data_IF_177623799170
#
_entry.id   IF_177623799170
#
_cell.length_a   1.000
_cell.length_b   1.000
_cell.length_c   1.000
_cell.angle_alpha   90.00
_cell.angle_beta   90.00
_cell.angle_gamma   90.00
#
_symmetry.space_group_name_H-M   'P 1'
#
loop_
_entity.id
_entity.type
_entity.pdbx_description
1 polymer ?
#
# COMPACT_ATOMS: atom_id res chain seq x y z
N UNK A 1 -23.02 -5.58 14.75
CA UNK A 1 -23.45 -5.68 13.19
C UNK A 1 -24.08 -4.90 12.29
N UNK A 2 -24.04 -3.30 12.02
CA UNK A 2 -23.84 -2.59 11.28
C UNK A 2 -22.72 -2.25 10.59
N UNK A 3 -21.39 -2.39 11.62
CA UNK A 3 -19.87 -1.93 11.31
C UNK A 3 -19.37 -2.68 11.02
N UNK A 4 -19.53 -4.25 10.95
CA UNK A 4 -19.07 -5.20 10.01
C UNK A 4 -19.28 -5.26 8.04
N UNK A 5 -20.67 -4.49 8.04
CA UNK A 5 -21.09 -4.22 6.81
C UNK A 5 -20.15 -3.15 5.74
N UNK A 6 -19.98 -2.02 6.79
CA UNK A 6 -19.52 -0.64 5.70
C UNK A 6 -18.12 -1.42 5.08
N UNK A 7 -17.22 -1.83 5.54
CA UNK A 7 -15.85 -2.14 5.78
C UNK A 7 -15.89 -2.94 4.13
N UNK A 8 -16.72 -4.14 3.75
CA UNK A 8 -16.91 -4.96 2.70
C UNK A 8 -17.79 -3.90 1.45
N UNK A 9 -18.74 -3.16 2.02
CA UNK A 9 -18.88 -2.36 0.96
C UNK A 9 -18.39 -1.26 0.26
N UNK A 10 -17.17 -0.50 1.34
CA UNK A 10 -16.39 -0.16 1.07
C UNK A 10 -15.26 -0.50 0.25
N UNK A 11 -14.69 -1.43 0.61
CA UNK A 11 -13.58 -2.44 -0.80
C UNK A 11 -14.24 -2.59 -1.81
N UNK A 12 -15.77 -2.79 -1.52
CA UNK A 12 -16.03 -2.90 -3.38
C UNK A 12 -15.98 -1.96 -4.15
N UNK A 13 -16.75 -0.94 -3.64
CA UNK A 13 -16.34 0.41 -4.30
C UNK A 13 -14.93 1.33 -4.63
N UNK A 14 -14.47 0.88 -3.51
CA UNK A 14 -12.88 1.42 -3.95
C UNK A 14 -12.28 0.42 -5.24
N UNK A 15 -12.84 -0.86 -5.48
CA UNK A 15 -11.88 -1.50 -6.43
C UNK A 15 -12.76 -1.16 -7.57
N UNK A 16 -14.25 -1.03 -7.28
CA UNK A 16 -14.76 -0.76 -8.71
C UNK A 16 -14.76 0.68 -9.47
N UNK A 17 -14.21 1.56 -8.29
CA UNK A 17 -14.12 2.93 -8.57
C UNK A 17 -12.39 2.65 -9.62
N UNK A 18 -11.64 2.05 -8.85
CA UNK A 18 -10.33 1.88 -9.26
C UNK A 18 -10.10 1.20 -10.33
N UNK A 19 -10.95 0.00 -10.93
CA UNK A 19 -11.01 -0.46 -11.93
C UNK A 19 -11.42 0.47 -13.41
N UNK A 20 -12.70 1.25 -12.95
CA UNK A 20 -12.90 2.35 -14.02
C UNK A 20 -12.10 3.35 -14.49
N UNK A 21 -11.03 3.82 -13.64
CA UNK A 21 -10.06 4.80 -13.96
C UNK A 21 -8.66 3.66 -14.40
N UNK A 22 -8.66 2.54 -14.30
CA UNK A 22 -7.40 2.12 -15.17
C UNK A 22 -7.90 1.67 -16.61
N UNK A 23 -9.32 1.38 -17.16
CA UNK A 23 -10.11 1.50 -18.24
C UNK A 23 -9.86 2.62 -18.88
N UNK A 24 -9.58 3.75 -18.49
CA UNK A 24 -10.02 5.29 -18.71
C UNK A 24 -8.41 5.62 -19.64
N UNK A 25 -8.99 5.95 -21.13
CA UNK A 25 -7.87 6.19 -22.09
C UNK A 25 -7.77 7.41 -22.02
N UNK A 26 -7.40 8.03 -20.80
CA UNK A 26 -6.60 9.40 -20.83
C UNK A 26 -4.85 9.84 -20.84
N UNK A 27 -4.84 11.13 -20.94
CA UNK A 27 -3.51 10.96 -20.82
C UNK A 27 -2.78 11.46 -19.59
N UNK A 28 -1.77 10.25 -19.48
CA UNK A 28 -1.09 10.08 -18.20
C UNK A 28 0.41 11.03 -17.55
N UNK A 29 0.14 11.50 -17.02
CA UNK A 29 1.65 12.10 -16.16
C UNK A 29 2.41 11.19 -15.81
N UNK A 30 3.94 10.91 -16.66
CA UNK A 30 4.87 10.33 -16.13
C UNK A 30 5.55 10.32 -14.75
N UNK A 31 5.43 10.18 -13.62
CA UNK A 31 6.02 10.19 -12.30
C UNK A 31 7.75 9.84 -12.42
N UNK A 32 8.28 10.54 -11.95
CA UNK A 32 9.88 9.79 -12.18
C UNK A 32 10.98 10.97 -11.07
N UNK A 33 11.65 10.27 -10.32
CA UNK A 33 12.75 11.14 -9.85
C UNK A 33 13.99 10.56 -10.47
N UNK A 34 15.15 11.09 -10.16
CA UNK A 34 16.37 11.33 -10.27
C UNK A 34 16.73 9.69 -9.23
N UNK A 35 16.21 9.84 -8.20
CA UNK A 35 16.71 8.40 -7.26
C UNK A 35 16.27 7.47 -7.88
N UNK A 36 15.01 7.07 -8.61
CA UNK A 36 14.88 6.22 -9.28
C UNK A 36 15.40 4.88 -9.83
N UNK A 37 16.73 6.12 -10.61
CA UNK A 37 17.65 5.75 -11.52
C UNK A 37 18.91 4.90 -10.97
N UNK A 38 19.28 5.65 -9.45
CA UNK A 38 20.27 4.82 -9.02
C UNK A 38 19.61 3.18 -8.20
N UNK A 39 18.18 3.27 -8.17
CA UNK A 39 18.03 1.47 -7.83
C UNK A 39 17.72 1.16 -8.50
N UNK A 40 18.57 -0.30 -7.81
CA UNK A 40 18.52 -1.37 -9.42
C UNK A 40 17.50 -2.30 -9.34
N UNK A 41 16.57 -2.96 -10.32
CA UNK A 41 15.99 -4.11 -10.10
C UNK A 41 16.40 -5.20 -9.47
N UNK A 42 15.67 -5.47 -8.42
CA UNK A 42 15.91 -6.94 -7.46
C UNK A 42 14.87 -8.02 -7.07
N UNK A 43 14.48 -9.21 -8.32
CA UNK A 43 13.71 -9.86 -8.28
C UNK A 43 13.86 -10.38 -6.45
N UNK A 44 14.25 -10.84 -6.34
CA UNK A 44 13.97 -11.33 -4.61
C UNK A 44 13.09 -10.56 -3.98
N UNK A 45 12.84 -9.16 -4.01
CA UNK A 45 11.91 -8.09 -3.14
C UNK A 45 10.53 -8.45 -3.62
N UNK A 46 10.19 -9.45 -4.61
CA UNK A 46 8.64 -10.04 -4.86
C UNK A 46 8.15 -10.60 -3.83
N UNK A 47 9.13 -11.49 -2.84
CA UNK A 47 8.32 -12.20 -1.52
C UNK A 47 7.62 -10.69 -0.72
N UNK A 48 8.69 -9.89 -0.16
CA UNK A 48 7.82 -8.85 0.67
C UNK A 48 6.70 -7.95 0.06
N UNK A 49 6.93 -8.24 -1.09
CA UNK A 49 5.81 -7.49 -1.57
C UNK A 49 4.17 -8.43 -2.12
N UNK A 50 4.79 -9.16 -2.40
CA UNK A 50 3.25 -10.57 -1.75
C UNK A 50 3.18 -10.72 -0.50
N UNK A 51 4.07 -10.65 0.29
CA UNK A 51 3.96 -10.63 1.73
C UNK A 51 3.04 -9.17 2.40
N UNK A 52 2.77 -8.22 1.81
CA UNK A 52 2.08 -7.22 1.67
C UNK A 52 0.27 -7.56 1.95
N UNK A 53 0.10 -8.16 0.94
CA UNK A 53 -1.98 -8.85 1.16
C UNK A 53 -1.89 -9.55 2.01
N UNK A 54 -1.27 -10.18 2.45
CA UNK A 54 -0.97 -11.52 3.42
C UNK A 54 -1.36 -10.18 4.90
N UNK A 55 -0.46 -8.93 4.74
CA UNK A 55 -0.05 -8.43 5.96
C UNK A 55 -1.40 -7.30 6.32
N UNK A 56 -1.95 -6.88 4.87
CA UNK A 56 -2.92 -5.96 5.18
C UNK A 56 -4.01 -6.29 5.59
N UNK A 57 -4.34 -7.37 4.91
CA UNK A 57 -5.78 -8.63 5.49
C UNK A 57 -5.39 -9.34 6.39
N UNK A 58 -4.34 -9.79 7.10
CA UNK A 58 -4.35 -9.84 8.40
C UNK A 58 -4.62 -8.93 9.27
N UNK A 59 -4.08 -8.04 9.05
CA UNK A 59 -4.10 -6.48 10.36
C UNK A 59 -5.92 -5.88 10.25
N UNK A 60 -6.36 -5.73 8.71
CA UNK A 60 -7.89 -5.66 8.69
C UNK A 60 -8.68 -6.80 9.72
N UNK A 61 -8.46 -7.71 9.50
CA UNK A 61 -8.73 -9.41 9.85
C UNK A 61 -8.89 -8.88 11.75
N UNK A 62 -7.53 -8.41 12.08
CA UNK A 62 -7.17 -8.58 13.50
C UNK A 62 -8.44 -7.39 13.95
N UNK A 63 -8.37 -6.32 13.33
CA UNK A 63 -8.85 -4.88 13.87
C UNK A 63 -10.62 -5.45 13.95
N UNK A 64 -10.77 -5.38 12.63
CA UNK A 64 -12.80 -6.27 12.34
C UNK A 64 -12.95 -7.27 13.44
N UNK A 65 -12.22 -8.33 14.06
CA UNK A 65 -12.77 -9.23 14.69
C UNK A 65 -12.38 -9.36 16.23
N UNK A 66 -10.62 -9.30 16.28
CA UNK A 66 -10.02 -9.57 17.45
C UNK A 66 -9.57 -8.47 18.49
N UNK A 67 -9.59 -7.15 18.04
CA UNK A 67 -8.97 -6.11 18.77
C UNK A 67 -10.92 -5.95 19.79
N UNK A 68 -10.57 -5.82 20.91
CA UNK A 68 -11.44 -5.23 21.78
C UNK A 68 -12.06 -3.55 21.25
N UNK A 69 -10.70 -3.18 21.22
CA UNK A 69 -10.94 -1.42 21.29
C UNK A 69 -12.08 -0.58 19.94
N UNK A 70 -13.34 -0.34 20.00
CA UNK A 70 -13.68 0.04 19.10
C UNK A 70 -13.31 1.41 18.52
N UNK A 71 -12.18 1.96 19.36
CA UNK A 71 -11.45 3.55 19.12
C UNK A 71 -10.22 2.99 18.10
N UNK A 72 -9.71 1.87 18.57
CA UNK A 72 -8.19 1.17 17.47
C UNK A 72 -8.97 1.04 16.38
N UNK A 73 -10.29 0.31 15.99
CA UNK A 73 -10.64 -0.05 15.02
C UNK A 73 -10.85 1.33 14.00
N UNK A 74 -11.98 2.17 14.82
CA UNK A 74 -11.90 3.35 13.81
C UNK A 74 -10.85 4.29 13.64
N UNK A 75 -9.85 4.26 14.32
CA UNK A 75 -8.69 4.91 14.06
C UNK A 75 -8.02 4.16 12.76
N UNK A 76 -7.88 2.93 12.96
CA UNK A 76 -7.09 1.74 11.66
C UNK A 76 -8.30 2.80 10.50
N UNK A 77 -9.12 2.06 10.43
CA UNK A 77 -10.09 1.76 9.16
C UNK A 77 -10.33 3.41 8.56
N UNK A 78 -10.43 4.54 9.61
CA UNK A 78 -10.47 5.68 9.19
C UNK A 78 -9.65 6.22 8.15
N UNK A 79 -8.30 6.07 8.72
CA UNK A 79 -6.99 5.78 8.23
C UNK A 79 -7.01 5.68 7.13
N UNK A 80 -7.24 4.06 7.05
CA UNK A 80 -7.08 3.19 5.63
C UNK A 80 -8.06 4.33 4.52
N UNK A 81 -9.81 4.31 5.18
CA UNK A 81 -10.46 5.00 4.04
C UNK A 81 -10.35 6.14 3.57
N UNK A 82 -9.36 7.01 4.46
CA UNK A 82 -9.12 8.67 3.91
C UNK A 82 -7.91 8.19 2.87
N UNK A 83 -7.27 7.78 3.59
CA UNK A 83 -5.97 7.23 2.32
C UNK A 83 -6.16 6.72 1.15
N UNK A 84 -7.35 5.80 1.08
CA UNK A 84 -7.69 5.09 -0.09
C UNK A 84 -8.15 6.09 -0.77
N UNK A 85 -9.47 6.43 -0.39
CA UNK A 85 -10.19 8.04 -0.99
C UNK A 85 -9.46 9.12 -2.20
N UNK A 86 -8.32 9.19 -0.71
CA UNK A 86 -7.69 10.37 -1.33
C UNK A 86 -6.84 10.30 -2.59
N UNK A 87 -6.13 8.77 -2.65
CA UNK A 87 -5.68 8.22 -3.56
C UNK A 87 -6.35 8.19 -4.89
N UNK A 88 -7.92 7.47 -4.90
CA UNK A 88 -8.68 7.81 -6.27
C UNK A 88 -9.49 9.09 -6.57
N UNK A 89 -9.41 10.29 -5.67
CA UNK A 89 -9.37 11.68 -5.90
C UNK A 89 -7.92 11.58 -6.56
N UNK A 90 -6.98 12.14 -6.51
CA UNK A 90 -5.96 12.11 -7.04
C UNK A 90 -5.66 11.86 -8.19
N UNK A 91 -5.78 10.32 -8.34
CA UNK A 91 -5.92 9.11 -9.62
C UNK A 91 -6.92 10.01 -10.31
N UNK A 92 -7.87 10.39 -10.36
CA UNK A 92 -9.34 10.73 -11.07
C UNK A 92 -8.76 12.21 -11.57
N UNK A 93 -8.35 13.07 -10.66
CA UNK A 93 -7.54 14.76 -11.01
C UNK A 93 -6.22 14.69 -11.98
N UNK A 94 -5.61 13.80 -11.55
CA UNK A 94 -4.27 14.46 -12.33
C UNK A 94 -3.60 12.43 -12.07
N UNK A 95 -4.11 11.85 -13.66
CA UNK A 95 -4.06 10.42 -13.96
C UNK A 95 -2.54 10.34 -14.41
N UNK A 96 -1.88 9.25 -13.35
CA UNK A 96 -0.64 9.31 -13.32
C UNK A 96 0.29 7.76 -13.19
N UNK A 97 0.87 7.76 -14.08
CA UNK A 97 2.18 6.44 -14.26
C UNK A 97 3.47 6.67 -14.40
N UNK A 98 4.52 5.51 -14.54
CA UNK A 98 5.69 5.03 -14.45
C UNK A 98 6.00 4.45 -15.80
N UNK A 99 7.03 4.81 -16.25
CA UNK A 99 7.85 3.69 -16.93
C UNK A 99 9.20 3.00 -16.77
N UNK A 100 9.36 3.07 -15.26
CA UNK A 100 10.91 2.34 -14.82
C UNK A 100 10.58 0.73 -15.07
N UNK A 101 9.80 -0.16 -14.76
CA UNK A 101 9.78 -1.16 -14.68
C UNK A 101 10.77 -1.81 -16.07
N UNK A 102 11.76 -2.81 -15.79
CA UNK A 102 12.61 -3.14 -17.07
C UNK A 102 12.09 -4.05 -17.92
N UNK A 103 12.17 -4.44 -19.07
CA UNK A 103 12.32 -5.41 -19.96
C UNK A 103 12.58 -6.85 -19.25
N UNK A 104 11.48 -7.68 -19.21
CA UNK A 104 12.37 -9.06 -18.70
C UNK A 104 11.61 -10.03 -19.50
N UNK A 105 11.92 -9.97 -20.81
CA UNK A 105 11.99 -10.76 -21.90
C UNK A 105 13.01 -12.11 -22.35
N UNK A 106 14.05 -11.15 -21.83
CA UNK A 106 15.37 -12.04 -21.73
C UNK A 106 15.90 -12.30 -20.36
N UNK A 107 15.26 -11.94 -19.14
CA UNK A 107 15.22 -12.58 -17.54
C UNK A 107 15.15 -14.18 -17.15
N UNK A 108 15.31 -14.58 -18.44
CA UNK A 108 15.05 -16.37 -17.88
C UNK A 108 13.59 -16.82 -17.44
N UNK A 109 13.33 -17.88 -16.79
CA UNK A 109 12.21 -18.85 -16.56
C UNK A 109 12.41 -18.91 -14.74
N UNK A 110 13.61 -17.69 -14.05
CA UNK A 110 12.89 -18.76 -12.39
C UNK A 110 11.82 -18.29 -11.62
N UNK A 111 11.45 -19.10 -11.13
CA UNK A 111 10.00 -19.01 -10.45
C UNK A 111 9.95 -16.95 -10.05
N UNK A 112 10.92 -16.20 -9.49
CA UNK A 112 10.86 -14.61 -8.98
C UNK A 112 10.44 -14.14 -10.49
N UNK A 113 10.98 -14.68 -11.36
CA UNK A 113 10.92 -13.61 -12.46
C UNK A 113 9.60 -13.84 -13.19
N UNK A 114 8.82 -15.27 -13.35
CA UNK A 114 7.65 -15.80 -13.51
C UNK A 114 6.55 -15.29 -12.66
N UNK A 115 6.89 -14.70 -11.16
CA UNK A 115 5.69 -14.26 -10.64
C UNK A 115 5.46 -12.40 -10.57
N UNK A 116 6.50 -11.70 -10.97
CA UNK A 116 6.77 -10.50 -11.63
C UNK A 116 6.50 -10.40 -12.76
N UNK A 117 6.29 -10.44 -13.77
CA UNK A 117 5.36 -11.24 -14.63
C UNK A 117 4.23 -11.03 -14.82
N UNK A 118 3.69 -11.99 -13.82
CA UNK A 118 2.56 -11.59 -13.45
C UNK A 118 1.82 -10.64 -12.97
N UNK A 119 2.56 -9.91 -11.96
CA UNK A 119 2.64 -9.28 -10.79
C UNK A 119 2.29 -8.16 -12.25
N UNK A 120 3.21 -7.93 -13.05
CA UNK A 120 2.81 -6.53 -13.95
C UNK A 120 2.03 -6.59 -14.99
N UNK A 121 1.41 -7.79 -14.93
CA UNK A 121 0.18 -8.03 -16.08
C UNK A 121 -0.87 -7.34 -14.86
N UNK A 122 -1.45 -7.95 -14.08
CA UNK A 122 -2.29 -7.37 -13.42
C UNK A 122 -2.32 -6.50 -12.64
N UNK A 123 -1.56 -5.37 -12.05
CA UNK A 123 -0.82 -4.38 -11.22
C UNK A 123 -0.06 -3.45 -12.76
N UNK A 124 -0.62 -2.41 -13.40
CA UNK A 124 -0.40 -1.97 -14.16
C UNK A 124 0.55 -0.38 -13.54
N UNK A 125 1.21 -0.30 -14.66
CA UNK A 125 1.84 0.80 -14.28
C UNK A 125 1.57 2.50 -14.13
N UNK A 126 0.09 2.53 -14.16
CA UNK A 126 -0.71 3.30 -13.93
C UNK A 126 -0.99 3.69 -12.63
N UNK A 127 -1.77 4.92 -12.14
CA UNK A 127 -2.56 4.99 -11.19
C UNK A 127 -1.83 4.73 -9.67
N UNK A 128 -0.34 5.48 -10.05
CA UNK A 128 0.40 4.85 -9.02
C UNK A 128 0.90 5.57 -7.80
N UNK A 129 0.03 6.67 -8.46
CA UNK A 129 0.70 8.25 -6.65
C UNK A 129 -0.44 8.73 -5.99
N UNK A 130 -0.50 8.44 -4.72
CA UNK A 130 0.76 8.10 -4.08
C UNK A 130 0.45 6.70 -4.20
N UNK A 131 1.82 6.06 -3.59
CA UNK A 131 1.81 4.76 -3.26
C UNK A 131 0.98 4.11 -2.19
N UNK A 132 0.07 3.09 -2.52
CA UNK A 132 -1.28 2.48 -1.87
C UNK A 132 -0.48 1.52 -1.09
N UNK A 133 0.26 0.48 -1.96
CA UNK A 133 1.18 -0.60 -0.70
C UNK A 133 2.08 0.44 0.20
N UNK A 134 2.82 1.22 -0.24
CA UNK A 134 3.35 2.11 1.50
C UNK A 134 2.24 2.85 2.09
N UNK A 135 1.67 3.09 1.67
CA UNK A 135 0.41 3.98 3.04
C UNK A 135 -0.25 2.43 3.68
N UNK A 136 -0.49 1.67 3.01
CA UNK A 136 -1.32 1.05 3.56
C UNK A 136 -0.65 0.02 4.73
N UNK A 137 0.63 -0.39 4.31
CA UNK A 137 1.41 -0.88 4.90
C UNK A 137 1.97 -0.44 5.87
N UNK A 138 2.32 0.78 5.80
CA UNK A 138 2.79 2.24 7.17
C UNK A 138 1.56 2.53 7.95
N UNK A 139 0.68 2.54 7.97
CA UNK A 139 -0.73 2.95 8.15
C UNK A 139 -0.98 1.30 9.08
N UNK A 140 -0.85 0.24 8.37
CA UNK A 140 -1.09 -1.02 9.44
C UNK A 140 -0.12 -1.10 10.25
N UNK A 141 1.20 -1.19 9.95
CA UNK A 141 2.44 -0.86 10.84
C UNK A 141 1.85 -0.17 12.74
N UNK A 142 1.79 1.17 12.06
CA UNK A 142 1.55 2.15 13.11
C UNK A 142 0.23 1.34 13.48
N UNK A 143 -1.00 1.34 12.91
CA UNK A 143 -1.77 0.53 13.98
C UNK A 143 -1.56 -0.35 14.93
N UNK A 144 -0.87 -1.15 14.04
CA UNK A 144 -0.79 -2.69 15.51
C UNK A 144 0.48 -1.96 16.52
N UNK A 145 1.20 -1.15 15.91
CA UNK A 145 2.20 -0.52 16.47
C UNK A 145 1.50 0.35 18.15
N UNK A 146 0.72 0.96 17.97
CA UNK A 146 -0.69 1.77 18.71
C UNK A 146 -1.35 0.76 20.02
N UNK A 147 -1.39 -0.91 19.32
CA UNK A 147 -2.10 -1.53 19.93
C UNK A 147 -1.42 -2.08 21.03
N UNK A 148 -1.85 -2.09 22.15
CA UNK A 148 -1.31 -2.18 23.78
C UNK A 148 -0.96 -3.56 23.74
N UNK A 149 -1.76 -4.63 23.61
CA UNK A 149 -1.65 -5.87 22.69
C UNK A 149 -0.47 -6.15 22.52
N UNK A 150 -0.60 -6.02 20.74
CA UNK A 150 0.06 -6.56 20.31
C UNK A 150 1.69 -5.81 19.97
N UNK A 151 2.16 -4.36 20.90
CA UNK A 151 3.36 -4.13 21.08
C UNK A 151 3.94 -4.50 22.44
N UNK A 152 3.11 -5.09 23.41
CA UNK A 152 3.86 -5.84 24.50
C UNK A 152 4.66 -7.65 24.10
N UNK A 153 4.30 -7.67 22.45
CA UNK A 153 5.03 -8.75 22.20
C UNK A 153 6.52 -8.22 21.21
N UNK A 154 7.07 -8.08 21.77
CA UNK A 154 8.41 -7.16 21.30
C UNK A 154 8.93 -8.08 19.77
N UNK A 155 8.45 -9.44 20.10
CA UNK A 155 9.36 -10.11 18.43
C UNK A 155 8.48 -9.74 17.62
N UNK A 156 7.00 -9.77 17.33
CA UNK A 156 6.17 -9.42 16.50
C UNK A 156 6.34 -7.58 16.27
N UNK A 157 6.37 -6.32 17.11
CA UNK A 157 6.93 -5.37 17.27
C UNK A 157 8.03 -5.44 16.12
N UNK A 158 9.22 -6.00 16.33
CA UNK A 158 9.92 -5.58 15.42
C UNK A 158 10.05 -6.64 14.35
N UNK A 159 9.26 -7.36 14.20
CA UNK A 159 9.19 -8.85 12.83
C UNK A 159 8.05 -7.88 12.04
N UNK A 160 7.15 -6.96 12.19
CA UNK A 160 5.74 -6.09 11.69
C UNK A 160 7.00 -4.60 11.16
N UNK A 161 7.48 -4.46 11.91
CA UNK A 161 8.51 -2.98 11.79
C UNK A 161 9.19 -3.45 10.12
N UNK A 162 9.95 -4.76 10.42
CA UNK A 162 11.03 -5.40 9.49
C UNK A 162 10.62 -5.32 8.26
N UNK A 163 8.77 -6.06 8.32
CA UNK A 163 8.27 -6.50 7.13
C UNK A 163 7.64 -5.12 6.51
N UNK A 164 7.23 -3.74 7.38
CA UNK A 164 6.81 -2.88 6.60
C UNK A 164 8.05 -2.19 6.19
N UNK A 165 9.30 -2.06 6.51
CA UNK A 165 10.03 -1.83 5.73
C UNK A 165 10.57 -2.54 4.53
N UNK A 166 10.54 -3.60 4.66
CA UNK A 166 10.86 -4.34 3.65
C UNK A 166 9.66 -4.35 2.34
N UNK A 167 8.82 -4.46 2.48
CA UNK A 167 7.18 -3.81 1.67
C UNK A 167 7.81 -2.60 0.88
N UNK A 168 8.28 -1.20 1.86
CA UNK A 168 8.47 0.09 1.16
C UNK A 168 9.52 0.07 0.32
N UNK A 169 10.86 -0.84 1.00
CA UNK A 169 11.82 -1.10 0.05
C UNK A 169 11.15 -1.78 -1.35
N UNK A 170 10.36 -2.94 -1.61
CA UNK A 170 10.23 -3.69 -2.61
C UNK A 170 9.37 -3.22 -3.80
N UNK A 171 8.57 -2.16 -3.36
CA UNK A 171 7.93 -1.49 -4.14
C UNK A 171 8.85 -0.82 -4.94
N UNK A 172 10.20 0.20 -4.70
CA UNK A 172 10.81 0.60 -5.79
C UNK A 172 11.71 -0.65 -6.58
N UNK A 173 12.28 -1.47 -5.66
CA UNK A 173 13.34 -2.75 -6.04
C UNK A 173 12.57 -3.46 -7.06
N UNK A 174 11.62 -3.21 -7.02
CA UNK A 174 10.55 -3.72 -7.84
C UNK A 174 10.22 -3.33 -9.47
N UNK A 175 10.38 -1.82 -9.26
CA UNK A 175 10.18 -0.61 -10.09
C UNK A 175 8.62 -0.71 -10.51
N UNK A 176 7.80 -0.75 -9.37
CA UNK A 176 6.40 -0.92 -8.76
C UNK A 176 6.24 0.97 -8.60
N UNK A 177 7.02 1.68 -7.98
CA UNK A 177 6.93 2.83 -7.42
C UNK A 177 7.89 3.72 -7.84
N UNK A 178 7.87 5.01 -7.91
CA UNK A 178 8.73 6.09 -7.38
C UNK A 178 9.42 6.28 -6.18
N UNK A 179 10.52 6.97 -5.90
CA UNK A 179 10.32 7.09 -4.57
C UNK A 179 9.31 8.70 -4.05
N UNK A 180 9.01 9.39 -5.18
CA UNK A 180 8.43 10.49 -5.33
C UNK A 180 7.09 9.57 -4.64
N UNK A 181 6.54 8.60 -5.29
CA UNK A 181 5.20 7.85 -4.36
C UNK A 181 5.30 7.55 -2.78
N UNK A 182 6.29 6.85 -3.18
CA UNK A 182 6.72 6.32 -1.35
C UNK A 182 6.89 7.55 -0.49
N UNK A 183 7.75 8.74 -0.75
CA UNK A 183 7.70 9.77 -0.17
C UNK A 183 6.35 10.61 0.04
N UNK A 184 5.72 10.60 -0.51
CA UNK A 184 4.13 11.22 -0.78
C UNK A 184 2.97 10.52 -0.02
N UNK A 185 3.60 9.25 0.15
CA UNK A 185 2.64 7.92 0.99
C UNK A 185 2.60 8.05 2.10
N UNK A 186 4.09 8.33 2.55
CA UNK A 186 4.42 8.43 3.93
C UNK A 186 4.25 9.92 4.41
N UNK A 187 4.10 11.27 3.96
CA UNK A 187 3.34 11.80 4.28
C UNK A 187 2.29 11.97 4.64
N UNK A 188 1.71 11.29 3.70
CA UNK A 188 0.07 11.29 4.26
C UNK A 188 -0.28 10.32 5.10
N UNK A 189 0.41 9.46 5.29
CA UNK A 189 0.32 8.67 6.76
C UNK A 189 0.77 9.53 8.21
N UNK A 190 1.58 10.35 7.86
CA UNK A 190 2.05 11.21 8.83
C UNK A 190 0.59 12.44 9.34
N UNK A 191 0.26 12.66 8.22
CA UNK A 191 -1.20 13.60 8.01
C UNK A 191 -2.75 13.10 8.99
N UNK A 192 -2.33 11.84 8.08
CA UNK A 192 -3.51 10.65 8.98
C UNK A 192 -3.19 10.76 9.88
N UNK A 193 -1.58 10.18 11.03
CA UNK A 193 -1.55 9.84 12.16
C UNK A 193 -1.99 11.08 13.01
N UNK A 194 -1.65 12.35 12.37
CA UNK A 194 -2.41 13.63 13.55
C UNK A 194 -3.85 14.02 13.53
N UNK A 195 -4.40 13.27 12.49
CA UNK A 195 -5.63 13.47 12.57
C UNK A 195 -6.45 11.94 13.42
N UNK A 196 -6.24 11.47 12.94
CA UNK A 196 -6.68 9.38 13.39
C UNK A 196 -6.38 9.65 15.09
N UNK A 197 -5.70 9.75 15.56
CA UNK A 197 -4.53 9.41 16.36
C UNK A 197 -4.03 10.60 17.80
N UNK A 198 -4.32 12.18 16.99
CA UNK A 198 -4.23 13.03 17.57
C UNK A 198 -5.12 13.85 18.07
N UNK A 199 -5.17 14.05 16.98
CA UNK A 199 -7.03 15.45 17.07
C UNK A 199 -8.30 14.37 17.58
N UNK A 200 -8.39 13.43 16.52
CA UNK A 200 -9.85 12.72 16.76
C UNK A 200 -9.29 11.21 18.17
N UNK A 201 -10.07 11.31 19.57
CA UNK A 201 -9.54 11.24 20.38
C UNK A 201 -10.64 9.68 20.21
#
# INVERSE_FOLDING_TARGET
GVQTCALPIYGIFYMAAFMLMEQSDVKIHIIHSLADDRIPFCPYFIIPYVLWYFFLIGTVIYFAVSCPSKKEYYQYLGTLGVGMTLFLLISYVYPNGQHLRPDLSDAGNGIFISVIRFLYKIDTPTNIFPSMHVFNATASCIALYQNERCRKNKVFTVGQIVLTVSIVLSTMFLKQHSVADVMTALILNILCYQLFYRVIP
#
